data_IF_925452147680
#
_entry.id   IF_925452147680
#
_cell.length_a   1.000
_cell.length_b   1.000
_cell.length_c   1.000
_cell.angle_alpha   90.00
_cell.angle_beta   90.00
_cell.angle_gamma   90.00
#
_symmetry.space_group_name_H-M   'P 1'
#
loop_
_entity.id
_entity.type
_entity.pdbx_description
1 polymer ?
#
# COMPACT_ATOMS: atom_id res chain seq x y z
N UNK A 1 -17.01 33.55 -33.28
CA UNK A 1 -15.92 33.04 -33.35
C UNK A 1 -16.12 32.44 -32.19
N UNK A 2 -16.55 31.05 -31.95
CA UNK A 2 -16.42 30.87 -30.28
C UNK A 2 -15.37 30.36 -29.54
N UNK A 3 -14.72 31.34 -28.77
CA UNK A 3 -13.32 30.68 -27.90
C UNK A 3 -13.38 29.43 -26.84
N UNK A 4 -13.10 28.11 -27.04
CA UNK A 4 -14.00 26.81 -26.02
C UNK A 4 -13.69 27.37 -24.84
N UNK A 5 -14.39 27.66 -24.04
CA UNK A 5 -14.50 27.69 -22.78
C UNK A 5 -13.60 26.87 -21.81
N UNK A 6 -12.56 26.73 -21.35
CA UNK A 6 -12.00 25.86 -20.80
C UNK A 6 -12.77 25.74 -19.48
N UNK A 7 -12.79 24.26 -19.19
CA UNK A 7 -13.98 23.94 -17.39
C UNK A 7 -12.85 24.54 -16.33
N UNK A 8 -14.05 25.57 -15.35
CA UNK A 8 -12.99 25.66 -14.70
C UNK A 8 -12.71 24.38 -14.02
N UNK A 9 -11.57 24.15 -13.41
CA UNK A 9 -11.52 23.50 -12.36
C UNK A 9 -12.05 23.34 -11.28
N UNK A 10 -13.25 22.94 -11.13
CA UNK A 10 -13.93 22.73 -9.63
C UNK A 10 -12.71 22.23 -8.79
N UNK A 11 -12.89 22.52 -7.50
CA UNK A 11 -11.98 22.72 -6.29
C UNK A 11 -12.52 20.96 -6.16
N UNK A 12 -11.75 20.59 -5.53
CA UNK A 12 -11.86 19.26 -4.74
C UNK A 12 -12.89 19.58 -3.67
N UNK A 13 -14.18 18.29 -3.70
CA UNK A 13 -15.10 18.73 -2.96
C UNK A 13 -14.88 18.51 -1.45
N UNK A 14 -13.87 18.09 -0.96
CA UNK A 14 -13.35 17.99 0.36
C UNK A 14 -13.04 19.40 0.69
N UNK A 15 -12.50 20.31 0.05
CA UNK A 15 -11.58 21.34 0.29
C UNK A 15 -12.63 22.85 -0.17
N UNK A 16 -14.34 22.27 -0.29
CA UNK A 16 -15.22 23.49 -0.08
C UNK A 16 -15.92 23.03 1.87
N UNK A 17 -15.33 21.84 2.31
CA UNK A 17 -15.53 22.14 3.73
C UNK A 17 -14.83 22.79 4.63
N UNK A 18 -15.53 23.41 5.72
CA UNK A 18 -14.08 23.59 6.99
C UNK A 18 -13.78 22.96 7.60
N UNK A 19 -12.22 23.82 7.60
CA UNK A 19 -11.08 22.80 8.35
C UNK A 19 -11.64 21.69 8.85
N UNK A 20 -12.04 22.51 10.38
CA UNK A 20 -12.29 21.25 11.35
C UNK A 20 -13.46 20.04 10.88
N UNK A 21 -14.12 20.16 9.99
CA UNK A 21 -14.73 19.19 8.88
C UNK A 21 -14.14 18.28 8.51
N UNK A 22 -13.03 18.53 7.53
CA UNK A 22 -11.94 18.15 7.45
C UNK A 22 -11.18 17.05 8.36
N UNK A 23 -10.59 17.94 9.31
CA UNK A 23 -10.47 17.01 10.60
C UNK A 23 -10.85 15.31 10.92
N UNK A 24 -12.16 16.12 10.87
CA UNK A 24 -12.81 14.48 11.58
C UNK A 24 -13.22 13.63 10.54
N UNK A 25 -12.76 13.94 9.38
CA UNK A 25 -12.74 13.00 8.24
C UNK A 25 -11.42 11.96 8.29
N UNK A 26 -10.51 13.26 8.44
CA UNK A 26 -8.97 12.85 8.70
C UNK A 26 -9.26 11.24 9.80
N UNK A 27 -9.22 11.87 10.81
CA UNK A 27 -9.45 11.40 12.46
C UNK A 27 -10.45 9.75 11.99
N UNK A 28 -11.49 9.72 10.83
CA UNK A 28 -12.36 8.21 11.13
C UNK A 28 -11.82 7.77 9.58
N UNK A 29 -10.60 8.37 9.52
CA UNK A 29 -9.78 7.14 8.08
C UNK A 29 -10.39 5.79 8.43
N UNK A 30 -10.57 4.93 7.32
CA UNK A 30 -11.15 3.39 7.26
C UNK A 30 -9.53 2.52 7.95
N UNK A 31 -10.11 1.79 9.12
CA UNK A 31 -9.14 0.77 10.04
C UNK A 31 -9.14 -0.51 9.74
N UNK A 32 -8.54 -1.32 9.22
CA UNK A 32 -8.89 -2.54 8.82
C UNK A 32 -8.08 -3.35 9.18
N UNK A 33 -8.36 -4.24 9.71
CA UNK A 33 -7.67 -5.60 10.28
C UNK A 33 -7.53 -6.76 9.00
N UNK A 34 -6.66 -6.59 8.51
CA UNK A 34 -5.97 -7.78 7.47
C UNK A 34 -5.67 -9.21 7.73
N UNK A 35 -6.23 -10.38 7.70
CA UNK A 35 -6.25 -11.62 7.32
C UNK A 35 -4.98 -12.02 6.13
N UNK A 36 -4.22 -12.50 6.07
CA UNK A 36 -3.39 -12.97 5.17
C UNK A 36 -3.14 -14.33 5.26
N UNK A 37 -3.51 -15.03 4.45
CA UNK A 37 -3.45 -16.71 4.47
C UNK A 37 -2.49 -16.97 3.63
N UNK A 38 -1.24 -17.79 4.51
CA UNK A 38 0.29 -18.09 3.98
C UNK A 38 0.21 -19.34 3.49
N UNK A 39 -0.24 -20.12 2.64
CA UNK A 39 0.42 -21.54 2.40
C UNK A 39 1.89 -22.04 2.61
N UNK A 40 1.94 -22.96 3.56
CA UNK A 40 3.53 -23.35 3.41
C UNK A 40 3.31 -24.32 2.59
N UNK A 41 4.13 -24.53 1.57
CA UNK A 41 4.50 -25.59 0.76
C UNK A 41 6.02 -25.92 1.05
N UNK A 42 5.62 -27.72 1.37
CA UNK A 42 6.80 -28.76 1.95
C UNK A 42 7.65 -28.65 0.86
N UNK A 43 8.85 -28.79 1.07
CA UNK A 43 9.79 -28.36 -0.27
C UNK A 43 10.05 -29.76 -0.82
N UNK A 44 9.82 -29.98 -2.11
CA UNK A 44 9.77 -30.84 -2.51
C UNK A 44 10.39 -32.39 -2.69
N UNK A 45 12.01 -31.46 -2.02
CA UNK A 45 12.78 -32.54 -1.57
C UNK A 45 12.62 -33.50 -0.16
N UNK A 46 11.61 -33.50 0.04
CA UNK A 46 10.96 -34.38 0.96
C UNK A 46 10.35 -35.78 0.40
N UNK A 47 11.04 -37.35 0.57
CA UNK A 47 10.94 -38.15 -0.55
C UNK A 47 9.70 -38.42 0.24
N UNK A 48 8.25 -38.26 0.12
CA UNK A 48 6.92 -38.86 -0.05
C UNK A 48 6.57 -39.35 -0.72
N UNK A 49 6.35 -40.85 0.03
CA UNK A 49 6.05 -41.39 -1.04
C UNK A 49 4.14 -41.73 -0.26
N UNK A 50 3.86 -40.22 0.46
CA UNK A 50 2.35 -40.69 0.15
C UNK A 50 1.49 -40.26 -1.09
N UNK A 51 0.39 -41.17 -0.72
CA UNK A 51 -0.52 -41.38 -1.85
C UNK A 51 -0.78 -39.64 -2.40
N UNK A 52 -1.15 -39.76 -3.86
CA UNK A 52 -2.34 -38.81 -4.00
C UNK A 52 -3.54 -38.73 -3.57
N UNK A 53 -3.54 -37.58 -2.09
CA UNK A 53 -5.17 -37.63 -1.77
C UNK A 53 -5.84 -36.80 -0.46
N UNK A 54 -4.53 -36.78 0.50
CA UNK A 54 -5.23 -36.05 1.77
C UNK A 54 -3.96 -35.72 3.01
N UNK A 55 -3.00 -34.29 2.78
CA UNK A 55 -2.90 -33.53 3.71
C UNK A 55 -3.34 -32.41 3.56
N UNK A 56 -4.11 -31.86 4.03
CA UNK A 56 -4.44 -30.16 3.79
C UNK A 56 -3.61 -29.31 3.96
N UNK A 57 -3.22 -28.75 2.93
CA UNK A 57 -2.29 -27.87 2.35
C UNK A 57 -2.31 -26.81 4.29
N UNK A 58 -0.41 -26.93 4.60
CA UNK A 58 -0.73 -26.32 6.00
C UNK A 58 -0.24 -24.89 5.76
N UNK A 59 -1.40 -24.07 6.62
CA UNK A 59 -1.57 -23.01 6.26
C UNK A 59 -1.43 -22.00 7.39
N UNK A 60 -0.84 -20.55 7.31
CA UNK A 60 -0.64 -19.83 8.54
C UNK A 60 -1.74 -18.42 8.29
N UNK A 61 -2.46 -17.86 9.47
CA UNK A 61 -3.04 -16.62 8.96
C UNK A 61 -2.42 -15.67 9.35
N UNK A 62 -1.52 -14.79 8.89
CA UNK A 62 -1.15 -13.93 9.47
C UNK A 62 -2.15 -12.45 9.53
N UNK A 63 -2.64 -11.74 10.78
CA UNK A 63 -2.96 -11.02 11.28
C UNK A 63 -2.76 -9.58 11.81
N UNK A 64 -2.90 -8.56 10.95
CA UNK A 64 -2.00 -7.15 10.60
C UNK A 64 -3.57 -6.44 10.70
N UNK A 65 -2.79 -4.74 11.21
CA UNK A 65 -3.77 -3.74 10.82
C UNK A 65 -3.19 -2.98 10.22
N UNK A 66 -4.06 -1.97 9.34
CA UNK A 66 -3.55 -1.31 8.09
C UNK A 66 -4.72 0.15 8.20
N UNK A 67 -3.70 0.65 7.73
CA UNK A 67 -5.16 2.03 7.38
C UNK A 67 -5.01 2.87 6.08
N UNK A 68 -6.12 2.91 5.49
CA UNK A 68 -5.68 3.70 4.11
C UNK A 68 -4.97 5.45 4.48
N UNK A 69 -4.11 5.73 3.39
CA UNK A 69 -2.88 6.96 3.33
C UNK A 69 -3.69 7.00 2.11
N UNK A 70 -4.22 6.96 0.87
CA UNK A 70 -4.61 7.84 -0.06
C UNK A 70 -4.92 9.06 -0.32
N UNK A 71 -5.82 9.25 0.44
CA UNK A 71 -5.79 10.89 0.78
C UNK A 71 -5.11 11.75 0.78
N UNK A 72 -3.81 11.15 1.38
CA UNK A 72 -2.53 12.34 1.59
C UNK A 72 -1.82 13.02 0.21
N UNK A 73 -2.54 11.60 -0.51
CA UNK A 73 -1.64 12.01 -2.19
C UNK A 73 -2.70 13.16 -2.68
N UNK A 74 -3.77 13.34 -2.35
CA UNK A 74 -4.98 14.75 -2.84
C UNK A 74 -3.91 15.74 -3.38
N UNK A 75 -3.94 16.45 -2.59
CA UNK A 75 -3.27 18.13 -2.18
C UNK A 75 -2.59 18.01 -1.33
N UNK A 76 -1.47 19.16 -1.10
CA UNK A 76 -0.13 19.49 -0.39
C UNK A 76 -0.87 19.94 0.90
N UNK A 77 -2.18 20.79 1.11
CA UNK A 77 -2.81 21.16 1.88
C UNK A 77 -3.49 20.04 2.84
N UNK A 78 -4.00 18.87 2.11
CA UNK A 78 -4.77 17.46 3.04
C UNK A 78 -3.51 16.83 3.66
N UNK A 79 -2.31 16.95 2.93
CA UNK A 79 -1.20 16.29 3.50
C UNK A 79 -0.89 16.96 4.66
N UNK A 80 -0.72 18.28 4.66
CA UNK A 80 -0.24 18.56 5.75
C UNK A 80 -1.37 18.94 7.08
N UNK A 81 -2.06 19.04 6.73
CA UNK A 81 -3.39 19.15 7.69
C UNK A 81 -3.68 17.25 8.07
N UNK A 82 -3.37 16.12 7.22
CA UNK A 82 -3.93 14.87 7.80
C UNK A 82 -2.47 13.99 8.60
N UNK A 83 -1.29 14.63 7.97
CA UNK A 83 -0.25 14.00 8.28
C UNK A 83 0.06 13.75 9.94
N UNK A 84 -0.19 15.04 10.44
CA UNK A 84 0.10 14.21 12.38
C UNK A 84 -0.96 13.38 12.85
N UNK A 85 -2.40 13.79 11.89
CA UNK A 85 -3.39 12.56 12.84
C UNK A 85 -3.17 11.04 11.98
N UNK A 86 -2.33 11.22 10.77
CA UNK A 86 -2.23 9.74 10.13
C UNK A 86 -0.72 8.97 10.77
N UNK A 87 0.05 10.04 11.28
CA UNK A 87 1.12 9.61 11.96
C UNK A 87 0.45 9.25 13.37
N UNK A 88 -0.34 9.91 14.23
CA UNK A 88 -0.74 9.17 15.05
C UNK A 88 -1.71 7.92 15.41
N UNK A 89 -2.47 7.38 14.31
CA UNK A 89 -2.99 6.01 13.77
C UNK A 89 -2.09 5.22 13.83
N UNK A 90 -0.77 5.51 12.91
CA UNK A 90 -0.03 4.66 12.84
C UNK A 90 0.49 3.97 13.79
N UNK A 91 1.28 5.23 14.58
CA UNK A 91 1.42 5.07 15.91
C UNK A 91 0.90 3.92 16.76
N UNK A 92 -0.53 4.12 17.17
CA UNK A 92 -1.49 3.89 18.43
C UNK A 92 -2.15 2.79 17.70
N UNK A 93 -2.53 2.40 16.10
CA UNK A 93 -3.39 1.62 15.91
C UNK A 93 -2.75 0.41 15.26
N UNK A 94 -1.90 0.71 14.09
CA UNK A 94 -0.50 -0.13 13.42
C UNK A 94 0.59 -1.17 14.83
N UNK A 95 1.56 0.48 14.95
CA UNK A 95 2.92 -0.27 15.63
C UNK A 95 2.57 -0.61 17.19
N UNK A 96 1.49 -0.13 17.99
CA UNK A 96 1.37 -0.18 19.12
C UNK A 96 0.88 -1.92 19.59
N UNK A 97 0.30 -2.93 18.45
CA UNK A 97 0.13 -3.83 18.81
C UNK A 97 0.56 -4.93 17.56
N UNK A 98 1.21 -5.68 18.34
CA UNK A 98 2.33 -6.42 17.45
C UNK A 98 1.45 -7.53 16.30
N UNK A 99 1.69 -7.54 15.10
CA UNK A 99 0.96 -8.89 14.13
C UNK A 99 1.19 -9.86 15.10
N UNK A 100 -0.21 -10.69 14.78
CA UNK A 100 -0.33 -11.89 15.23
C UNK A 100 -0.49 -12.99 14.71
N UNK A 101 0.31 -14.39 14.86
CA UNK A 101 0.04 -15.33 13.84
C UNK A 101 -0.86 -16.57 14.53
N UNK A 102 -2.15 -17.05 14.04
CA UNK A 102 -2.66 -17.58 13.66
C UNK A 102 -2.38 -19.55 13.26
N UNK A 103 -2.43 -20.29 14.06
CA UNK A 103 -2.03 -21.55 13.55
C UNK A 103 -2.87 -22.45 13.95
N UNK A 104 -3.66 -23.29 13.22
CA UNK A 104 -4.72 -24.26 13.15
C UNK A 104 -3.94 -25.94 13.48
N UNK A 105 -3.14 -26.15 14.34
CA UNK A 105 -2.03 -27.01 14.51
C UNK A 105 -2.62 -27.85 15.83
N UNK A 106 -2.88 -28.75 16.19
CA UNK A 106 -2.81 -29.65 16.93
C UNK A 106 -1.21 -30.62 17.22
N UNK A 107 -0.50 -30.23 17.95
CA UNK A 107 0.65 -31.34 18.41
C UNK A 107 1.48 -31.60 16.91
N UNK A 108 2.67 -30.27 16.89
CA UNK A 108 3.75 -30.34 16.46
C UNK A 108 4.84 -29.91 16.73
N UNK A 109 6.03 -29.76 17.73
CA UNK A 109 7.14 -29.58 18.20
C UNK A 109 8.08 -28.30 17.26
N UNK A 110 7.71 -27.00 17.67
CA UNK A 110 9.11 -26.19 17.62
C UNK A 110 9.21 -25.45 16.15
N UNK A 111 9.45 -26.95 14.81
CA UNK A 111 9.96 -26.33 13.07
C UNK A 111 8.60 -25.67 12.73
N UNK A 112 7.68 -25.37 12.98
CA UNK A 112 6.49 -24.96 12.70
C UNK A 112 6.75 -22.80 13.01
N UNK A 113 6.96 -22.49 14.39
CA UNK A 113 7.16 -21.72 14.68
C UNK A 113 8.33 -20.51 14.11
N UNK A 114 9.44 -21.64 13.70
CA UNK A 114 10.91 -20.89 13.12
C UNK A 114 10.42 -20.86 11.84
N UNK A 115 9.62 -21.91 11.09
CA UNK A 115 8.84 -21.51 9.66
C UNK A 115 8.59 -20.20 9.26
N UNK A 116 7.50 -20.11 10.66
CA UNK A 116 6.50 -19.00 10.48
C UNK A 116 7.42 -17.90 10.93
N UNK A 117 8.15 -17.64 11.31
CA UNK A 117 9.37 -16.70 11.75
C UNK A 117 9.94 -16.28 11.12
N UNK A 118 10.75 -17.10 9.99
CA UNK A 118 11.61 -17.16 9.05
C UNK A 118 10.47 -16.36 7.76
N UNK A 119 9.35 -17.13 7.15
CA UNK A 119 8.05 -16.19 6.54
C UNK A 119 7.37 -14.94 6.88
N UNK A 120 8.03 -14.46 8.18
CA UNK A 120 6.79 -13.24 8.66
C UNK A 120 8.62 -12.54 8.51
N UNK A 121 9.77 -12.66 8.36
CA UNK A 121 10.87 -11.85 8.82
C UNK A 121 10.83 -11.55 7.00
N UNK A 122 11.05 -12.67 6.04
CA UNK A 122 10.95 -12.69 4.86
C UNK A 122 9.73 -11.20 4.43
N UNK A 123 9.19 -11.37 4.27
CA UNK A 123 7.35 -10.58 4.22
C UNK A 123 7.62 -9.00 4.64
N UNK A 124 8.22 -8.77 5.82
CA UNK A 124 8.84 -8.10 6.35
C UNK A 124 10.22 -7.35 6.09
N UNK A 125 10.73 -8.03 5.52
CA UNK A 125 12.23 -7.41 4.83
C UNK A 125 11.65 -7.02 3.29
N UNK A 126 10.85 -7.92 2.79
CA UNK A 126 10.50 -7.40 1.39
C UNK A 126 9.60 -5.78 1.28
N UNK A 127 8.38 -6.00 2.43
CA UNK A 127 7.97 -5.03 2.31
C UNK A 127 8.46 -3.44 2.72
N UNK A 128 9.80 -3.65 3.55
CA UNK A 128 10.56 -2.84 3.90
C UNK A 128 11.39 -2.20 3.20
N UNK A 129 11.45 -2.98 1.99
CA UNK A 129 12.42 -2.70 0.74
C UNK A 129 11.70 -2.22 -0.12
N UNK A 130 9.95 -2.48 -0.33
CA UNK A 130 9.16 -1.62 -0.86
C UNK A 130 8.82 -0.39 -0.52
N UNK A 131 9.07 0.08 0.51
CA UNK A 131 8.74 1.65 1.39
C UNK A 131 10.21 2.46 1.53
N UNK A 132 11.28 1.87 1.15
CA UNK A 132 12.69 1.76 0.98
C UNK A 132 12.60 2.78 -0.18
N UNK A 133 11.83 2.35 -1.66
CA UNK A 133 12.12 2.09 -3.05
C UNK A 133 10.95 3.52 -2.63
N UNK A 134 10.28 3.52 -2.30
CA UNK A 134 9.07 4.52 -2.25
C UNK A 134 9.36 5.84 -1.79
N UNK A 135 10.56 5.71 -0.86
CA UNK A 135 11.53 7.02 -0.37
C UNK A 135 11.91 7.73 -1.29
N UNK A 136 12.87 7.00 -2.21
CA UNK A 136 13.38 7.57 -3.58
C UNK A 136 12.99 8.48 -4.61
N UNK A 137 11.80 7.56 -4.66
CA UNK A 137 10.40 8.41 -6.05
C UNK A 137 9.94 9.60 -5.61
N UNK A 138 9.39 9.50 -3.99
CA UNK A 138 9.00 10.44 -3.44
C UNK A 138 9.92 11.96 -3.60
N UNK A 139 10.98 11.44 -4.01
CA UNK A 139 12.12 12.74 -4.53
C UNK A 139 12.01 13.35 -5.54
N UNK A 140 11.30 12.78 -6.62
CA UNK A 140 11.64 12.67 -8.27
C UNK A 140 10.39 13.09 -8.80
N UNK A 141 9.68 12.86 -8.33
CA UNK A 141 8.01 13.67 -9.29
C UNK A 141 7.08 14.15 -8.43
N UNK A 142 7.47 15.81 -7.90
CA UNK A 142 6.84 16.92 -8.72
C UNK A 142 7.04 17.35 -9.87
N UNK A 143 6.95 16.64 -11.18
CA UNK A 143 6.53 17.15 -12.44
C UNK A 143 5.95 18.50 -12.16
N UNK A 144 6.41 19.99 -12.72
CA UNK A 144 6.16 20.45 -12.78
C UNK A 144 4.52 20.66 -13.73
N UNK A 145 3.59 20.53 -13.09
CA UNK A 145 2.24 21.00 -13.88
C UNK A 145 2.41 21.54 -15.36
N UNK A 146 3.19 22.24 -15.91
CA UNK A 146 3.50 23.07 -16.78
C UNK A 146 4.51 22.69 -17.63
N UNK A 147 4.78 21.18 -17.58
CA UNK A 147 6.11 20.61 -18.40
C UNK A 147 4.74 19.84 -19.89
N UNK A 148 3.53 19.92 -19.59
CA UNK A 148 3.24 19.47 -20.76
C UNK A 148 2.57 20.02 -21.99
N UNK A 149 3.00 21.22 -21.82
CA UNK A 149 3.04 22.87 -22.67
C UNK A 149 3.55 22.67 -24.38
N UNK A 150 4.57 21.81 -24.02
CA UNK A 150 5.94 22.03 -25.95
C UNK A 150 5.88 20.96 -26.18
N UNK A 151 4.70 20.09 -26.82
CA UNK A 151 5.58 19.24 -27.51
C UNK A 151 4.16 19.01 -28.96
N UNK A 152 3.59 20.22 -29.31
CA UNK A 152 3.17 20.50 -30.72
C UNK A 152 3.94 21.57 -31.23
N UNK A 153 4.84 21.27 -31.79
CA UNK A 153 4.85 22.07 -33.15
C UNK A 153 6.87 21.40 -33.96
N UNK A 154 6.77 20.28 -34.48
CA UNK A 154 7.25 19.93 -35.91
C UNK A 154 6.85 18.82 -36.88
N UNK A 155 5.90 19.42 -37.41
CA UNK A 155 5.53 19.00 -38.73
C UNK A 155 5.92 19.94 -39.75
N UNK A 156 6.55 19.19 -40.63
CA UNK A 156 6.83 19.39 -42.17
C UNK A 156 8.53 20.00 -42.37
N UNK A 157 9.16 18.69 -42.81
CA UNK A 157 9.95 19.23 -43.86
C UNK A 157 10.17 17.72 -44.56
N UNK A 158 9.44 17.20 -45.40
CA UNK A 158 10.02 16.69 -47.16
C UNK A 158 10.86 16.85 -47.60
N UNK A 159 12.08 16.20 -47.57
CA UNK A 159 12.77 16.69 -48.93
C UNK A 159 12.30 15.54 -50.29
N UNK A 160 11.98 16.44 -51.30
CA UNK A 160 12.03 15.61 -52.67
C UNK A 160 13.39 14.80 -52.61
N UNK A 161 13.59 14.02 -52.89
CA UNK A 161 13.92 13.35 -54.26
C UNK A 161 14.14 11.88 -53.79
#
# INVERSE_FOLDING_TARGET
MDTPSHPTAQPFPLMALPKELRLLVYEHLPRTIVHLTIPIHREENAPCNLLPGSTPARQFTLIMRSTNVTILRVSKVIYEEALTIVQNTIKHFILAKAPKVASCWYEAQGWAVETIMGYVVIEYLQLKQEMGQLKQDTGRTIADPDACRIASNNQSRKPER
#
